data_IF_051906721029
#
_entry.id   IF_051906721029
#
_cell.length_a   1.000
_cell.length_b   1.000
_cell.length_c   1.000
_cell.angle_alpha   90.00
_cell.angle_beta   90.00
_cell.angle_gamma   90.00
#
_symmetry.space_group_name_H-M   'P 1'
#
loop_
_entity.id
_entity.type
_entity.pdbx_description
1 polymer ?
#
# COMPACT_ATOMS: atom_id res chain seq x y z
N UNK A 1 -20.52 37.95 0.05
CA UNK A 1 -20.96 36.05 -0.21
C UNK A 1 -19.92 36.00 -1.69
N UNK A 2 -19.03 35.48 -1.69
CA UNK A 2 -18.20 35.42 -2.84
C UNK A 2 -19.22 34.20 -3.50
N UNK A 3 -19.60 34.40 -4.83
CA UNK A 3 -20.35 33.39 -5.31
C UNK A 3 -19.29 32.41 -6.02
N UNK A 4 -19.69 31.45 -6.02
CA UNK A 4 -18.89 30.28 -6.70
C UNK A 4 -19.06 29.86 -7.53
N UNK A 5 -17.68 30.03 -8.73
CA UNK A 5 -17.74 29.57 -9.64
C UNK A 5 -18.67 28.88 -10.27
N UNK A 6 -19.45 28.44 -11.66
CA UNK A 6 -20.11 27.67 -12.22
C UNK A 6 -19.49 26.77 -12.37
N UNK A 7 -18.08 26.66 -12.84
CA UNK A 7 -16.88 25.63 -12.97
C UNK A 7 -16.64 24.93 -12.03
N UNK A 8 -16.49 25.63 -10.44
CA UNK A 8 -16.04 25.34 -9.36
C UNK A 8 -17.51 23.97 -8.80
N UNK A 9 -18.57 24.80 -8.87
CA UNK A 9 -19.86 23.86 -8.41
C UNK A 9 -20.35 22.76 -9.18
N UNK A 10 -19.47 22.46 -10.44
CA UNK A 10 -20.18 21.45 -11.73
C UNK A 10 -19.07 20.22 -10.91
N UNK A 11 -17.84 20.83 -10.73
CA UNK A 11 -16.77 19.77 -10.02
C UNK A 11 -17.18 19.43 -8.93
N UNK A 12 -17.88 20.19 -7.84
CA UNK A 12 -18.02 19.96 -6.96
C UNK A 12 -19.24 18.37 -7.18
N UNK A 13 -20.08 18.82 -7.15
CA UNK A 13 -21.75 18.23 -8.09
C UNK A 13 -21.01 16.76 -8.25
N UNK A 14 -20.03 16.21 -9.27
CA UNK A 14 -19.44 15.45 -9.84
C UNK A 14 -18.23 14.78 -9.02
N UNK A 15 -17.75 15.68 -7.93
CA UNK A 15 -16.59 14.98 -7.02
C UNK A 15 -18.26 14.36 -6.00
N UNK A 16 -19.21 14.74 -5.60
CA UNK A 16 -19.98 14.62 -4.32
C UNK A 16 -21.14 13.30 -5.08
N UNK A 17 -21.57 13.05 -6.21
CA UNK A 17 -21.77 12.09 -6.92
C UNK A 17 -21.20 10.70 -6.99
N UNK A 18 -19.72 11.10 -7.87
CA UNK A 18 -18.82 10.26 -7.73
C UNK A 18 -19.01 9.23 -6.07
N UNK A 19 -18.65 10.30 -5.13
CA UNK A 19 -18.58 9.33 -3.91
C UNK A 19 -19.61 8.90 -3.44
N UNK A 20 -20.61 9.20 -3.80
CA UNK A 20 -22.13 8.54 -3.16
C UNK A 20 -22.34 7.28 -3.93
N UNK A 21 -22.02 7.23 -5.69
CA UNK A 21 -22.34 6.33 -6.09
C UNK A 21 -20.88 4.68 -6.11
N UNK A 22 -19.96 5.00 -4.98
CA UNK A 22 -19.03 4.26 -4.73
C UNK A 22 -19.45 4.31 -3.23
N UNK A 23 -20.43 4.32 -2.70
CA UNK A 23 -21.07 3.96 -1.49
C UNK A 23 -21.07 5.50 -0.30
N UNK A 24 -20.61 6.58 -0.64
CA UNK A 24 -20.63 7.82 0.32
C UNK A 24 -19.76 7.55 1.27
N UNK A 25 -19.42 6.73 2.45
CA UNK A 25 -18.77 6.76 3.49
C UNK A 25 -18.22 5.54 3.46
N UNK A 26 -17.09 5.32 4.54
CA UNK A 26 -16.72 4.44 4.43
C UNK A 26 -16.50 3.15 5.19
N UNK A 27 -16.60 2.27 4.68
CA UNK A 27 -16.89 0.75 4.90
C UNK A 27 -16.16 0.40 6.16
N UNK A 28 -16.10 -0.36 7.49
CA UNK A 28 -15.51 -1.01 8.33
C UNK A 28 -15.56 -2.26 8.38
N UNK A 29 -14.63 -3.01 8.40
CA UNK A 29 -14.43 -4.22 8.45
C UNK A 29 -15.01 -4.88 10.15
N UNK A 30 -16.18 -5.85 9.92
CA UNK A 30 -16.85 -6.09 11.52
C UNK A 30 -15.59 -7.65 11.48
N UNK A 31 -15.48 -7.16 13.28
CA UNK A 31 -14.24 -7.87 14.26
C UNK A 31 -14.90 -7.88 15.19
N UNK A 32 -16.45 -8.10 14.85
CA UNK A 32 -17.27 -8.73 16.26
C UNK A 32 -17.11 -10.72 16.25
N UNK A 33 -16.66 -10.74 17.09
CA UNK A 33 -16.30 -12.62 17.68
C UNK A 33 -14.69 -12.73 18.65
N UNK A 34 -14.82 -14.03 18.81
CA UNK A 34 -13.89 -14.54 19.60
C UNK A 34 -13.32 -15.73 19.22
N UNK A 35 -12.33 -16.09 18.16
CA UNK A 35 -12.20 -15.11 17.21
C UNK A 35 -12.94 -14.75 16.33
N UNK A 36 -12.84 -13.17 15.63
CA UNK A 36 -13.65 -13.22 14.45
C UNK A 36 -13.14 -13.53 13.19
N UNK A 37 -13.69 -14.14 12.09
CA UNK A 37 -13.12 -15.22 11.30
C UNK A 37 -13.69 -14.23 9.91
N UNK A 38 -12.89 -13.92 9.16
CA UNK A 38 -12.43 -13.43 7.63
C UNK A 38 -12.21 -14.51 6.96
N UNK A 39 -13.15 -14.34 5.80
CA UNK A 39 -12.84 -15.49 4.68
C UNK A 39 -12.62 -14.75 3.63
N UNK A 40 -11.64 -15.11 2.58
CA UNK A 40 -11.07 -14.41 1.53
C UNK A 40 -11.56 -15.45 0.40
N UNK A 41 -12.10 -14.35 -0.65
CA UNK A 41 -12.28 -15.61 -1.67
C UNK A 41 -12.40 -14.62 -2.89
N UNK A 42 -11.93 -14.91 -4.12
CA UNK A 42 -11.49 -14.71 -5.62
C UNK A 42 -10.89 -15.55 -6.30
N UNK A 43 -10.90 -14.72 -7.44
CA UNK A 43 -9.98 -16.30 -8.84
C UNK A 43 -8.49 -16.29 -8.84
N UNK A 44 -7.54 -16.99 -8.54
CA UNK A 44 -6.42 -17.09 -8.99
C UNK A 44 -5.68 -15.97 -9.54
N UNK A 45 -4.74 -15.46 -9.19
CA UNK A 45 -3.69 -14.57 -9.73
C UNK A 45 -4.58 -13.09 -9.04
N UNK A 46 -5.22 -12.83 -8.27
CA UNK A 46 -6.78 -11.93 -7.81
C UNK A 46 -5.73 -11.00 -6.74
N UNK A 47 -4.66 -11.20 -5.81
CA UNK A 47 -3.99 -10.95 -4.73
C UNK A 47 -4.13 -11.54 -3.43
N UNK A 48 -5.06 -12.52 -3.87
CA UNK A 48 -5.62 -13.24 -2.55
C UNK A 48 -4.30 -12.99 -1.43
N UNK A 49 -3.64 -14.45 -1.36
CA UNK A 49 -2.79 -14.85 -0.38
C UNK A 49 -2.08 -13.41 0.09
N UNK A 50 -1.68 -12.66 -1.19
CA UNK A 50 -0.78 -11.86 -0.28
C UNK A 50 -1.72 -10.79 0.14
N UNK A 51 -2.55 -10.54 -0.06
CA UNK A 51 -4.02 -9.53 0.45
C UNK A 51 -4.16 -9.64 1.91
N UNK A 52 -4.07 -11.30 2.50
CA UNK A 52 -4.59 -11.95 3.58
C UNK A 52 -3.04 -12.13 4.58
N UNK A 53 -1.93 -11.15 4.05
CA UNK A 53 -0.75 -10.92 4.70
C UNK A 53 -0.74 -9.67 4.75
N UNK A 54 -0.97 -8.86 3.79
CA UNK A 54 -1.57 -7.38 4.02
C UNK A 54 -2.25 -7.30 5.21
N UNK A 55 -3.73 -7.67 5.31
CA UNK A 55 -4.20 -7.91 6.00
C UNK A 55 -4.45 -7.70 7.22
N UNK A 56 -3.70 -9.16 7.74
CA UNK A 56 -3.03 -9.63 9.04
C UNK A 56 -2.12 -8.30 9.63
N UNK A 57 -1.05 -7.64 8.59
CA UNK A 57 -0.08 -7.00 9.19
C UNK A 57 -1.04 -5.56 9.57
N UNK A 58 -2.23 -5.16 8.95
CA UNK A 58 -2.48 -4.13 9.34
C UNK A 58 -3.46 -4.11 10.46
N UNK A 59 -4.25 -5.05 10.53
CA UNK A 59 -4.80 -5.46 12.17
C UNK A 59 -3.98 -5.64 12.80
N UNK A 60 -2.50 -6.05 13.01
CA UNK A 60 -1.58 -6.28 14.07
C UNK A 60 -1.44 -4.81 14.50
N UNK A 61 -0.81 -4.23 13.09
CA UNK A 61 -0.11 -2.97 13.61
C UNK A 61 -1.17 -1.51 13.90
N UNK A 62 -2.01 -1.70 13.05
CA UNK A 62 -3.03 -0.52 13.25
C UNK A 62 -4.42 -0.80 14.09
N UNK A 63 -4.47 -2.01 14.29
CA UNK A 63 -5.69 -2.06 15.05
C UNK A 63 -5.19 -3.10 16.77
N UNK A 64 -4.19 -3.71 16.72
CA UNK A 64 -3.45 -4.25 17.93
C UNK A 64 -4.02 -5.50 18.12
N UNK A 65 -4.29 -6.35 16.97
CA UNK A 65 -5.42 -7.49 16.80
C UNK A 65 -3.74 -9.09 16.80
N UNK A 66 -4.13 -10.16 17.77
CA UNK A 66 -3.39 -10.92 17.31
C UNK A 66 -3.84 -11.76 16.21
N UNK A 67 -3.44 -11.91 14.80
CA UNK A 67 -3.95 -12.85 14.02
C UNK A 67 -3.42 -14.33 13.89
N UNK A 68 -4.52 -15.25 13.36
CA UNK A 68 -4.06 -16.14 12.79
C UNK A 68 -3.84 -16.34 11.24
N UNK A 69 -3.23 -16.98 10.14
CA UNK A 69 -3.36 -16.90 9.04
C UNK A 69 -3.91 -18.46 8.67
N UNK A 70 -4.35 -18.80 8.14
CA UNK A 70 -5.09 -20.61 7.34
C UNK A 70 -4.81 -20.76 6.04
N UNK A 71 -4.38 -21.32 5.72
CA UNK A 71 -3.61 -22.06 4.18
C UNK A 71 -4.64 -22.95 3.77
N UNK A 72 -5.61 -22.44 3.13
CA UNK A 72 -6.93 -23.64 2.66
C UNK A 72 -6.75 -24.01 1.31
N UNK A 73 -6.43 -22.83 0.37
CA UNK A 73 -5.19 -23.69 -1.00
C UNK A 73 -4.59 -24.79 -0.68
N UNK A 74 -5.34 -26.13 -0.50
CA UNK A 74 -4.93 -27.63 -0.32
C UNK A 74 -4.66 -27.37 -1.68
N UNK A 75 -4.56 -27.34 -3.27
CA UNK A 75 -4.49 -28.09 -4.25
C UNK A 75 -2.93 -27.22 -4.44
N UNK A 76 -2.63 -26.22 -4.21
CA UNK A 76 -1.25 -26.03 -4.16
C UNK A 76 -0.28 -25.56 -3.03
N UNK A 77 0.34 -26.51 -3.13
CA UNK A 77 1.60 -26.36 -1.80
C UNK A 77 2.80 -25.39 -2.52
N UNK A 78 2.72 -24.76 -3.59
CA UNK A 78 3.15 -23.79 -3.24
C UNK A 78 2.51 -22.50 -2.64
N UNK A 79 1.15 -22.29 -3.04
CA UNK A 79 0.38 -21.19 -2.28
C UNK A 79 0.18 -21.51 -0.63
N UNK A 80 0.67 -22.44 -0.26
CA UNK A 80 0.79 -22.68 1.67
C UNK A 80 1.90 -22.02 1.61
N UNK A 81 3.33 -22.52 1.35
CA UNK A 81 4.44 -22.12 1.26
C UNK A 81 4.09 -20.73 1.34
N UNK A 82 3.70 -20.19 0.28
CA UNK A 82 3.79 -18.46 -0.08
C UNK A 82 3.09 -18.23 1.14
N UNK A 83 2.33 -18.14 1.49
CA UNK A 83 1.55 -17.72 2.39
C UNK A 83 1.79 -17.99 3.81
N UNK A 84 3.38 -19.27 4.30
CA UNK A 84 4.00 -19.62 5.35
C UNK A 84 5.19 -18.54 5.55
N UNK A 85 5.57 -17.95 4.35
CA UNK A 85 6.64 -16.90 4.32
C UNK A 85 6.00 -15.45 4.16
N UNK A 86 5.01 -15.29 3.71
CA UNK A 86 4.29 -14.15 4.10
C UNK A 86 4.10 -13.75 5.46
N UNK A 87 3.63 -14.96 5.90
CA UNK A 87 3.40 -14.47 7.58
C UNK A 87 4.35 -14.97 8.73
N UNK A 88 6.01 -15.33 8.57
CA UNK A 88 7.04 -14.99 8.96
C UNK A 88 7.24 -13.94 8.42
N UNK A 89 7.31 -12.89 7.67
CA UNK A 89 7.58 -11.69 7.51
C UNK A 89 6.70 -10.33 8.50
N UNK A 90 5.35 -10.74 8.24
CA UNK A 90 5.17 -9.56 9.27
C UNK A 90 4.82 -10.42 10.86
N UNK A 91 5.62 -11.35 11.33
CA UNK A 91 5.35 -12.47 12.55
C UNK A 91 4.05 -12.45 12.83
N UNK A 92 3.02 -13.54 11.70
CA UNK A 92 1.89 -13.88 11.92
C UNK A 92 2.15 -15.32 11.71
N UNK A 93 1.13 -16.07 13.11
CA UNK A 93 0.85 -17.32 13.15
C UNK A 93 0.32 -18.01 11.78
N UNK A 94 0.64 -18.76 10.65
CA UNK A 94 0.16 -19.68 9.53
C UNK A 94 -0.48 -21.27 10.42
N UNK A 95 -1.40 -21.16 10.47
CA UNK A 95 -2.18 -22.68 10.24
C UNK A 95 -2.01 -23.32 8.87
N UNK A 96 -1.00 -24.42 8.62
CA UNK A 96 -0.91 -25.08 7.37
C UNK A 96 -1.49 -26.55 7.34
N UNK A 97 -1.96 -27.29 8.27
CA UNK A 97 -2.81 -28.16 8.56
C UNK A 97 -2.37 -29.12 8.07
N UNK A 98 -1.15 -29.94 8.58
CA UNK A 98 -0.67 -30.92 7.80
C UNK A 98 -1.18 -32.18 7.97
N UNK A 99 -0.93 -32.94 6.66
CA UNK A 99 -1.85 -33.85 6.39
C UNK A 99 -3.11 -33.79 5.86
N UNK A 100 -4.10 -32.39 6.26
CA UNK A 100 -5.53 -32.23 6.33
C UNK A 100 -5.47 -31.79 4.82
N UNK A 101 -6.44 -32.59 3.80
CA UNK A 101 -6.65 -32.45 2.48
C UNK A 101 -7.54 -31.71 2.17
N UNK A 102 -9.16 -31.48 3.58
CA UNK A 102 -10.06 -31.11 3.03
C UNK A 102 -9.66 -29.26 3.54
N UNK A 103 -10.44 -28.65 2.93
CA UNK A 103 -10.11 -27.60 3.16
C UNK A 103 -11.12 -26.68 4.66
N UNK A 104 -12.40 -27.85 4.44
CA UNK A 104 -13.63 -27.35 5.34
C UNK A 104 -12.70 -27.93 6.80
N UNK A 105 -12.67 -29.00 6.81
CA UNK A 105 -11.72 -29.40 7.80
C UNK A 105 -10.76 -28.61 8.67
N UNK A 106 -9.78 -28.28 7.61
CA UNK A 106 -8.44 -27.61 7.97
C UNK A 106 -9.33 -26.21 8.63
N UNK A 107 -10.09 -25.34 7.81
CA UNK A 107 -10.79 -24.07 8.38
C UNK A 107 -11.28 -23.99 9.36
N UNK A 108 -12.04 -25.49 9.84
CA UNK A 108 -12.85 -25.55 11.63
C UNK A 108 -11.51 -25.92 12.59
N UNK A 109 -10.91 -26.44 12.35
CA UNK A 109 -9.46 -26.81 13.28
C UNK A 109 -8.73 -25.69 13.54
N UNK A 110 -8.25 -25.12 12.52
CA UNK A 110 -7.70 -23.79 12.84
C UNK A 110 -8.48 -22.84 13.66
N UNK A 111 -9.83 -22.77 13.52
CA UNK A 111 -10.32 -21.57 13.96
C UNK A 111 -10.58 -22.22 15.71
N UNK A 112 -10.80 -24.04 16.05
CA UNK A 112 -10.25 -24.58 17.26
C UNK A 112 -9.31 -23.88 17.85
N UNK A 113 -8.19 -24.04 17.41
CA UNK A 113 -6.68 -23.53 17.57
C UNK A 113 -6.68 -22.61 17.81
N UNK A 114 -7.18 -21.21 17.43
CA UNK A 114 -7.09 -19.94 17.05
C UNK A 114 -8.08 -19.70 18.87
N UNK A 115 -8.63 -20.23 19.07
CA UNK A 115 -9.53 -19.84 19.91
C UNK A 115 -8.86 -20.83 21.61
N UNK A 116 -8.02 -21.51 21.34
CA UNK A 116 -7.28 -22.30 22.70
C UNK A 116 -5.85 -21.44 23.02
N UNK A 117 -5.67 -20.53 21.51
CA UNK A 117 -4.05 -19.54 22.07
C UNK A 117 -4.73 -18.35 21.90
N UNK A 118 -5.89 -17.81 21.94
CA UNK A 118 -6.47 -16.58 22.34
C UNK A 118 -6.28 -15.33 21.12
N UNK A 119 -6.41 -16.08 19.78
CA UNK A 119 -6.08 -15.34 18.76
C UNK A 119 -7.62 -14.46 18.96
N UNK A 120 -6.94 -13.03 18.29
CA UNK A 120 -8.38 -11.76 18.12
C UNK A 120 -9.01 -12.29 16.78
N UNK A 121 -7.98 -12.73 15.74
CA UNK A 121 -8.85 -12.51 14.45
C UNK A 121 -8.75 -13.98 13.49
N UNK A 122 -9.04 -14.97 12.59
CA UNK A 122 -8.71 -15.57 11.70
C UNK A 122 -9.07 -15.38 10.69
N UNK A 123 -7.77 -15.32 9.32
CA UNK A 123 -8.11 -15.00 7.93
C UNK A 123 -7.89 -16.50 7.60
N UNK A 124 -8.78 -16.77 6.79
CA UNK A 124 -9.18 -17.74 6.01
C UNK A 124 -8.45 -17.35 4.43
N UNK A 125 -7.57 -18.15 3.83
CA UNK A 125 -7.14 -17.67 2.29
C UNK A 125 -7.68 -18.81 1.68
N UNK A 126 -8.79 -19.01 0.89
CA UNK A 126 -8.72 -19.86 0.13
C UNK A 126 -8.35 -19.94 -1.62
N UNK A 127 -8.35 -21.03 -2.11
CA UNK A 127 -8.05 -21.71 -3.07
C UNK A 127 -9.03 -20.58 -4.36
N UNK A 128 -7.79 -20.22 -5.36
CA UNK A 128 -8.74 -19.69 -6.37
C UNK A 128 -8.42 -20.55 -8.21
N UNK A 129 -9.31 -20.13 -8.63
CA UNK A 129 -8.53 -21.04 -10.21
C UNK A 129 -8.86 -19.89 -11.23
N UNK A 130 -8.52 -20.30 -12.32
CA UNK A 130 -8.28 -18.97 -13.62
C UNK A 130 -9.75 -18.59 -13.95
N UNK A 131 -11.02 -19.51 -13.68
CA UNK A 131 -12.16 -18.86 -14.26
C UNK A 131 -13.28 -19.63 -12.93
N UNK A 132 -14.16 -18.80 -12.90
CA UNK A 132 -15.71 -19.62 -11.62
C UNK A 132 -16.04 -21.00 -12.52
N UNK A 133 -15.71 -21.94 -11.57
CA UNK A 133 -16.51 -23.12 -11.81
C UNK A 133 -16.84 -23.60 -10.86
N UNK A 134 -18.20 -24.67 -11.07
CA UNK A 134 -19.06 -25.08 -9.89
C UNK A 134 -18.48 -25.76 -8.73
N UNK A 135 -17.38 -26.59 -9.06
CA UNK A 135 -16.41 -27.06 -7.93
C UNK A 135 -16.05 -26.23 -6.74
N UNK A 136 -15.66 -25.12 -7.52
CA UNK A 136 -14.36 -24.08 -6.54
C UNK A 136 -16.26 -23.69 -6.04
N UNK A 137 -17.34 -22.91 -6.48
CA UNK A 137 -18.32 -22.49 -5.59
C UNK A 137 -18.70 -22.84 -4.69
N UNK A 138 -19.02 -24.40 -4.62
CA UNK A 138 -19.29 -25.56 -3.87
C UNK A 138 -18.31 -25.13 -2.95
N UNK A 139 -16.74 -25.39 -2.77
CA UNK A 139 -16.18 -25.36 -1.71
C UNK A 139 -16.04 -24.17 -1.37
N UNK A 140 -15.51 -22.89 -2.04
CA UNK A 140 -15.95 -21.92 -1.21
C UNK A 140 -17.12 -21.82 0.19
N UNK A 141 -18.28 -21.66 -0.94
CA UNK A 141 -19.75 -22.16 -0.16
C UNK A 141 -19.63 -23.23 0.98
N UNK A 142 -19.33 -23.92 1.02
CA UNK A 142 -19.26 -25.27 2.12
C UNK A 142 -18.29 -24.72 2.87
N UNK A 143 -17.29 -24.33 2.71
CA UNK A 143 -16.29 -23.38 3.92
C UNK A 143 -16.57 -22.43 4.19
N UNK A 144 -17.35 -21.60 3.60
CA UNK A 144 -18.24 -19.96 4.26
C UNK A 144 -19.39 -21.28 5.88
N UNK A 145 -20.42 -21.72 5.10
CA UNK A 145 -21.16 -22.54 6.09
C UNK A 145 -20.36 -23.25 7.64
N UNK A 146 -19.46 -23.84 7.26
CA UNK A 146 -19.09 -24.12 8.38
C UNK A 146 -18.25 -23.53 9.00
N UNK A 147 -17.79 -22.73 8.59
CA UNK A 147 -16.88 -21.52 9.79
C UNK A 147 -17.82 -20.38 9.93
N UNK A 148 -19.07 -19.88 9.60
CA UNK A 148 -19.90 -18.89 9.85
C UNK A 148 -19.15 -17.85 10.05
N UNK A 149 -18.26 -16.98 9.06
CA UNK A 149 -17.28 -15.97 8.49
C UNK A 149 -18.08 -14.59 9.57
N UNK A 150 -17.71 -13.85 10.13
CA UNK A 150 -18.14 -12.33 9.95
C UNK A 150 -18.09 -11.18 9.15
N UNK A 151 -17.45 -12.11 8.36
CA UNK A 151 -16.66 -11.30 6.82
C UNK A 151 -16.42 -11.98 5.69
N UNK A 152 -16.92 -11.93 4.68
CA UNK A 152 -16.04 -12.71 3.58
C UNK A 152 -16.35 -11.94 2.15
N UNK A 153 -14.84 -11.67 2.19
CA UNK A 153 -14.69 -10.54 1.41
C UNK A 153 -14.17 -11.00 0.49
N UNK A 154 -14.32 -10.46 -1.16
CA UNK A 154 -13.83 -10.66 -2.20
C UNK A 154 -13.20 -10.14 -2.94
N UNK A 155 -12.05 -10.70 -3.16
CA UNK A 155 -10.89 -10.42 -3.75
C UNK A 155 -10.55 -10.27 -5.64
N UNK A 156 -10.36 -9.10 -5.72
CA UNK A 156 -10.40 -8.90 -7.64
C UNK A 156 -8.91 -7.67 -8.07
N UNK A 157 -8.71 -7.92 -8.92
CA UNK A 157 -7.82 -7.38 -9.28
C UNK A 157 -8.41 -6.14 -10.69
N UNK A 158 -8.32 -4.74 -10.01
CA UNK A 158 -8.59 -3.55 -10.70
C UNK A 158 -8.03 -3.91 -12.13
N UNK A 159 -6.91 -4.29 -12.52
CA UNK A 159 -6.86 -4.43 -13.68
C UNK A 159 -7.44 -5.31 -14.89
N UNK A 160 -8.14 -5.81 -14.23
CA UNK A 160 -8.85 -6.85 -15.58
C UNK A 160 -10.17 -6.12 -15.86
N UNK A 161 -10.54 -5.01 -15.90
CA UNK A 161 -11.71 -4.30 -16.29
C UNK A 161 -12.60 -4.50 -16.16
N UNK A 162 -13.57 -5.17 -17.03
CA UNK A 162 -14.92 -5.62 -17.34
C UNK A 162 -14.80 -7.00 -16.85
N UNK A 163 -13.96 -7.74 -17.00
CA UNK A 163 -13.86 -8.81 -16.16
C UNK A 163 -13.87 -9.12 -14.87
N UNK A 164 -13.38 -7.98 -14.07
CA UNK A 164 -13.96 -7.76 -12.86
C UNK A 164 -15.11 -7.76 -12.11
N UNK A 165 -15.66 -6.83 -13.25
CA UNK A 165 -17.29 -6.91 -12.50
C UNK A 165 -18.06 -7.94 -12.39
N UNK A 166 -18.54 -8.49 -14.13
CA UNK A 166 -18.50 -9.74 -14.08
C UNK A 166 -18.39 -11.01 -13.29
N UNK A 167 -16.96 -11.25 -12.73
CA UNK A 167 -16.55 -11.81 -11.85
C UNK A 167 -17.39 -11.52 -10.49
N UNK A 168 -17.04 -10.26 -10.42
CA UNK A 168 -17.78 -9.31 -8.80
C UNK A 168 -19.21 -10.18 -8.52
N UNK A 169 -19.97 -9.53 -9.87
CA UNK A 169 -21.64 -10.41 -9.81
C UNK A 169 -22.00 -11.85 -9.72
N UNK A 170 -20.99 -12.42 -10.22
CA UNK A 170 -21.07 -14.13 -10.15
C UNK A 170 -21.05 -14.27 -8.88
N UNK A 171 -19.85 -14.11 -8.18
CA UNK A 171 -19.33 -14.59 -6.82
C UNK A 171 -20.67 -13.58 -6.12
N UNK A 172 -21.15 -12.99 -5.99
CA UNK A 172 -22.10 -12.36 -4.90
C UNK A 172 -23.32 -12.50 -5.29
N UNK A 173 -23.72 -13.11 -6.14
CA UNK A 173 -25.23 -14.52 -6.44
C UNK A 173 -24.99 -15.16 -5.48
N UNK A 174 -23.77 -15.78 -5.71
CA UNK A 174 -23.59 -17.27 -4.90
C UNK A 174 -22.70 -17.02 -3.77
N UNK A 175 -22.19 -16.43 -3.52
CA UNK A 175 -21.93 -16.24 -1.80
C UNK A 175 -22.32 -15.66 -1.01
N UNK A 176 -22.76 -14.86 -1.95
CA UNK A 176 -23.27 -12.89 -0.61
C UNK A 176 -22.18 -12.29 -0.04
N UNK A 177 -21.31 -12.07 -0.36
CA UNK A 177 -20.06 -11.78 -0.13
C UNK A 177 -20.42 -10.29 1.12
N UNK A 178 -19.74 -10.04 2.10
CA UNK A 178 -19.75 -8.70 2.68
C UNK A 178 -19.41 -7.45 2.04
N UNK A 179 -17.49 -7.56 1.52
CA UNK A 179 -17.25 -6.70 1.03
C UNK A 179 -16.19 -7.18 0.09
N UNK A 180 -15.84 -5.95 -0.56
CA UNK A 180 -14.97 -6.19 -1.99
C UNK A 180 -13.77 -5.62 -1.59
N UNK A 181 -12.77 -6.08 -1.91
CA UNK A 181 -10.94 -5.62 -1.91
C UNK A 181 -10.39 -5.46 -3.30
N UNK A 182 -10.01 -4.39 -3.57
CA UNK A 182 -9.37 -3.93 -5.04
C UNK A 182 -7.92 -4.35 -4.81
N UNK A 183 -7.48 -4.64 -5.38
CA UNK A 183 -5.82 -5.27 -5.65
C UNK A 183 -5.34 -4.54 -6.77
N UNK A 184 -4.21 -4.42 -6.20
CA UNK A 184 -3.43 -3.86 -8.22
C UNK A 184 -4.01 -2.22 -8.48
N UNK A 185 -4.51 -1.60 -7.31
CA UNK A 185 -4.64 0.22 -7.80
C UNK A 185 -4.07 0.83 -8.17
N UNK A 186 -2.24 0.55 -8.19
CA UNK A 186 -0.84 1.37 -9.00
C UNK A 186 -1.28 1.20 -9.87
N UNK A 187 -2.17 0.01 -10.70
CA UNK A 187 -2.21 0.04 -12.21
C UNK A 187 -2.95 1.03 -12.73
N UNK A 188 -4.18 0.77 -11.84
CA UNK A 188 -5.83 1.48 -12.37
C UNK A 188 -5.28 2.91 -12.21
N UNK A 189 -4.70 3.94 -13.02
CA UNK A 189 -4.48 5.44 -12.79
C UNK A 189 -5.54 6.19 -12.20
N UNK A 190 -7.08 5.65 -12.56
CA UNK A 190 -8.14 6.57 -12.84
C UNK A 190 -9.03 5.46 -11.65
N UNK A 191 -8.75 4.47 -10.88
CA UNK A 191 -9.47 3.36 -10.43
C UNK A 191 -11.27 3.29 -10.55
N UNK A 192 -11.44 3.24 -11.93
CA UNK A 192 -12.74 2.47 -12.66
C UNK A 192 -13.39 1.56 -12.24
N UNK A 193 -12.72 0.67 -11.96
CA UNK A 193 -13.28 -0.81 -11.52
C UNK A 193 -13.43 -0.28 -10.44
N UNK A 194 -13.69 0.58 -9.55
CA UNK A 194 -14.07 0.69 -7.90
C UNK A 194 -15.63 1.40 -8.23
N UNK A 195 -15.35 1.88 -9.09
CA UNK A 195 -16.77 2.74 -9.54
C UNK A 195 -17.98 1.51 -10.34
N UNK A 196 -17.32 0.90 -11.10
CA UNK A 196 -18.09 0.08 -11.79
C UNK A 196 -18.81 -1.56 -10.90
N UNK A 197 -17.78 -2.07 -10.40
CA UNK A 197 -17.88 -3.27 -8.91
C UNK A 197 -18.96 -2.26 -8.57
N UNK A 198 -18.58 -1.13 -7.71
CA UNK A 198 -19.95 -0.91 -6.34
C UNK A 198 -21.21 -1.14 -7.47
N UNK A 199 -21.33 -0.57 -8.26
CA UNK A 199 -22.78 0.00 -9.26
C UNK A 199 -23.01 -1.28 -9.92
N UNK A 200 -22.58 -2.19 -9.55
CA UNK A 200 -22.88 -3.86 -10.20
C UNK A 200 -23.52 -4.28 -8.77
N UNK A 201 -22.46 -4.76 -8.07
CA UNK A 201 -22.52 -6.03 -6.55
C UNK A 201 -23.07 -4.91 -5.09
N UNK A 202 -23.53 -3.49 -5.52
CA UNK A 202 -23.88 -2.78 -4.37
C UNK A 202 -22.88 -3.28 -3.02
N UNK A 203 -22.46 -4.09 -3.04
CA UNK A 203 -21.80 -4.39 -1.67
C UNK A 203 -20.16 -3.27 -1.83
N UNK A 204 -19.90 -2.67 -0.73
CA UNK A 204 -18.84 -1.71 0.02
C UNK A 204 -17.51 -2.00 -0.46
N UNK A 205 -16.93 -1.71 -1.07
CA UNK A 205 -15.32 -1.73 -0.71
C UNK A 205 -14.71 -0.93 0.22
N UNK A 206 -13.86 -2.20 0.74
CA UNK A 206 -13.31 -1.60 2.30
C UNK A 206 -12.39 -1.59 2.29
N UNK A 207 -11.00 -2.50 1.25
CA UNK A 207 -9.77 -2.19 1.10
C UNK A 207 -9.07 -1.71 -0.59
N UNK A 208 -7.98 -0.93 -0.44
CA UNK A 208 -7.74 -1.60 -1.60
C UNK A 208 -5.83 -1.57 -1.19
N UNK A 209 -5.30 -2.14 -2.45
CA UNK A 209 -4.14 -2.48 -2.42
C UNK A 209 -3.01 -1.75 -3.50
N UNK A 210 -2.34 -0.82 -2.91
CA UNK A 210 -1.71 0.34 -3.77
C UNK A 210 -0.32 0.14 -3.98
N UNK A 211 -0.05 -1.19 -4.05
CA UNK A 211 1.54 -1.83 -4.54
C UNK A 211 1.78 -3.34 -3.69
N UNK A 212 3.40 -3.48 -4.17
CA UNK A 212 3.71 -5.18 -3.82
C UNK A 212 3.95 -4.79 -1.82
N UNK A 213 4.77 -3.85 -1.50
CA UNK A 213 5.05 -4.07 -0.02
C UNK A 213 3.86 -4.08 0.95
N UNK A 214 4.35 -4.96 1.98
CA UNK A 214 3.04 -5.26 3.39
C UNK A 214 2.53 -3.76 3.73
N UNK A 215 2.68 -3.06 3.97
CA UNK A 215 2.17 -1.91 4.09
C UNK A 215 1.13 -1.36 3.06
N UNK A 216 1.60 -1.60 1.75
CA UNK A 216 0.77 -1.27 0.68
C UNK A 216 -1.03 -1.91 0.96
N UNK A 217 -1.23 -1.40 1.80
CA UNK A 217 -3.30 -1.40 1.82
C UNK A 217 -3.44 -0.21 2.34
N UNK A 218 -4.66 0.35 2.11
CA UNK A 218 -5.52 1.47 2.31
C UNK A 218 -6.52 0.74 2.67
N UNK A 219 -7.49 1.66 3.45
CA UNK A 219 -9.09 1.38 4.00
C UNK A 219 -9.53 2.41 2.68
N UNK A 220 -10.58 1.87 1.53
CA UNK A 220 -10.91 2.41 0.94
C UNK A 220 -12.07 3.55 1.36
N UNK A 221 -11.42 5.02 0.89
CA UNK A 221 -12.40 5.96 1.02
C UNK A 221 -12.99 6.08 -0.50
N UNK A 222 -14.83 6.64 -0.29
CA UNK A 222 -15.36 6.91 -1.49
C UNK A 222 -14.75 8.41 -2.14
N UNK A 223 -14.87 9.45 -0.97
CA UNK A 223 -14.38 10.67 -1.40
C UNK A 223 -12.75 10.44 -2.35
N UNK A 224 -12.24 10.22 -1.18
CA UNK A 224 -10.19 9.88 -2.11
C UNK A 224 -10.45 9.66 -3.09
N UNK A 225 -11.21 8.80 -3.43
CA UNK A 225 -11.40 7.74 -5.03
C UNK A 225 -11.61 8.59 -5.88
N UNK A 226 -13.26 9.90 -5.73
CA UNK A 226 -13.34 10.67 -6.27
C UNK A 226 -12.80 11.56 -6.60
N UNK A 227 -11.82 12.30 -5.71
CA UNK A 227 -10.76 12.70 -5.69
C UNK A 227 -9.92 12.13 -7.06
N UNK A 228 -9.19 11.34 -7.09
CA UNK A 228 -8.56 10.62 -7.72
C UNK A 228 -9.20 10.43 -9.36
N UNK A 229 -10.29 9.93 -9.15
CA UNK A 229 -11.02 9.98 -10.97
C UNK A 229 -10.91 11.30 -11.18
N UNK A 230 -11.10 12.40 -10.85
CA UNK A 230 -11.03 14.10 -10.99
C UNK A 230 -9.71 14.34 -10.99
N UNK A 231 -8.52 13.75 -11.26
CA UNK A 231 -7.37 14.29 -11.06
C UNK A 231 -7.27 15.29 -10.12
N UNK A 232 -7.34 15.17 -8.92
CA UNK A 232 -7.64 16.27 -8.10
C UNK A 232 -6.18 15.51 -7.28
N UNK A 233 -5.52 14.31 -7.12
CA UNK A 233 -4.91 14.22 -6.49
C UNK A 233 -5.44 13.56 -5.15
N UNK A 234 -4.56 12.42 -4.45
CA UNK A 234 -5.13 12.34 -2.90
C UNK A 234 -3.76 12.71 -1.95
N UNK A 235 -4.44 14.26 -1.55
CA UNK A 235 -3.76 15.11 -0.68
C UNK A 235 -3.39 14.61 0.86
N UNK A 236 -4.74 14.41 0.87
CA UNK A 236 -5.20 13.27 2.12
C UNK A 236 -4.54 12.54 2.85
N UNK A 237 -4.32 11.27 2.25
CA UNK A 237 -3.69 10.45 2.01
C UNK A 237 -1.92 10.31 2.41
N UNK A 238 -1.55 11.31 1.23
CA UNK A 238 -0.17 12.16 1.26
C UNK A 238 0.48 12.61 2.63
N UNK A 239 -0.69 13.26 3.24
CA UNK A 239 -0.24 13.80 4.61
C UNK A 239 -0.27 12.51 5.67
N UNK A 240 -1.61 11.59 5.40
CA UNK A 240 -1.16 10.58 6.64
C UNK A 240 -0.01 9.73 6.69
N UNK A 241 0.20 9.15 5.42
CA UNK A 241 1.60 8.66 5.37
C UNK A 241 2.34 9.09 5.65
N UNK A 242 2.78 10.78 5.38
CA UNK A 242 3.90 11.47 6.09
C UNK A 242 3.97 11.43 7.19
N UNK A 243 2.97 11.59 8.12
CA UNK A 243 2.04 12.04 9.79
C UNK A 243 2.79 10.76 10.08
N UNK A 244 2.18 9.02 9.54
CA UNK A 244 2.82 8.08 10.37
C UNK A 244 3.86 8.14 10.43
N UNK A 245 4.97 8.51 9.13
CA UNK A 245 6.15 7.73 9.47
C UNK A 245 6.61 8.95 9.46
N UNK A 246 6.65 10.01 9.92
CA UNK A 246 7.08 11.12 10.39
C UNK A 246 7.94 10.68 11.75
N UNK A 247 9.24 10.36 11.85
CA UNK A 247 9.93 10.87 13.12
C UNK A 247 10.30 11.54 13.70
N UNK A 248 9.28 12.75 14.37
CA UNK A 248 9.53 13.81 15.06
C UNK A 248 10.97 14.34 15.44
N UNK A 249 11.86 13.63 16.19
CA UNK A 249 12.89 13.09 16.64
C UNK A 249 14.20 13.63 15.90
N UNK A 250 14.08 12.90 14.59
CA UNK A 250 15.09 12.62 13.24
C UNK A 250 14.29 14.02 12.62
N UNK A 251 13.37 14.11 12.39
CA UNK A 251 13.38 15.54 11.79
C UNK A 251 13.41 16.82 12.15
N UNK A 252 13.52 17.17 14.11
CA UNK A 252 14.27 18.24 14.76
C UNK A 252 15.50 17.95 14.77
N UNK A 253 16.13 16.75 14.23
CA UNK A 253 17.53 17.11 14.43
C UNK A 253 18.00 17.44 13.35
N UNK A 254 17.58 17.02 12.03
CA UNK A 254 17.81 17.28 10.70
C UNK A 254 17.32 19.05 10.86
N UNK A 255 16.44 19.57 11.19
CA UNK A 255 15.97 20.82 11.29
C UNK A 255 17.41 21.58 12.08
N UNK A 256 17.91 21.29 12.66
CA UNK A 256 18.89 22.08 14.13
C UNK A 256 19.93 21.91 12.69
N UNK A 257 20.25 20.54 12.04
CA UNK A 257 21.48 20.60 11.59
C UNK A 257 21.77 21.27 10.18
N UNK A 258 20.31 21.63 9.60
CA UNK A 258 20.01 22.41 8.30
C UNK A 258 20.52 24.14 8.90
N UNK A 259 20.15 24.72 10.24
CA UNK A 259 20.04 25.59 10.71
C UNK A 259 21.45 26.20 10.79
N UNK A 260 22.23 25.17 11.44
CA UNK A 260 23.49 24.94 11.61
C UNK A 260 24.49 25.09 10.39
N UNK A 261 24.02 24.84 9.15
CA UNK A 261 24.88 24.64 7.88
C UNK A 261 25.48 23.49 8.19
N UNK A 262 24.64 22.19 8.91
CA UNK A 262 25.75 20.87 9.14
C UNK A 262 25.20 19.72 8.50
N UNK A 263 24.27 20.06 7.27
CA UNK A 263 23.33 19.15 6.41
C UNK A 263 24.17 18.76 5.26
N UNK A 264 24.69 16.89 5.64
CA UNK A 264 25.89 16.24 4.98
C UNK A 264 24.77 15.40 4.81
N UNK A 265 25.63 13.96 3.56
CA UNK A 265 25.05 13.13 2.80
C UNK A 265 24.50 11.86 3.91
N UNK A 266 24.84 12.01 5.55
CA UNK A 266 24.10 10.68 6.21
C UNK A 266 22.31 11.28 6.20
N UNK A 267 22.47 12.76 6.41
CA UNK A 267 21.33 13.41 6.97
C UNK A 267 20.41 13.23 4.91
N UNK A 268 20.94 13.38 4.24
CA UNK A 268 20.41 12.83 2.71
C UNK A 268 19.79 11.57 2.77
N UNK A 269 20.79 10.43 2.71
CA UNK A 269 20.12 9.73 3.04
C UNK A 269 19.04 9.00 4.04
N UNK A 270 19.19 9.54 5.03
CA UNK A 270 18.28 9.29 6.10
C UNK A 270 16.71 9.71 5.96
N UNK A 271 16.90 11.07 4.84
CA UNK A 271 15.45 11.56 3.99
C UNK A 271 14.87 10.74 2.90
N UNK A 272 15.71 9.73 2.29
CA UNK A 272 15.82 9.33 1.44
C UNK A 272 15.05 8.20 1.67
N UNK A 273 15.23 7.45 2.76
CA UNK A 273 15.19 6.07 3.34
C UNK A 273 13.98 6.25 4.05
N UNK A 274 13.19 7.67 4.71
CA UNK A 274 12.44 7.85 5.15
C UNK A 274 11.18 8.26 3.80
N UNK A 275 11.24 8.92 3.02
CA UNK A 275 10.58 9.04 1.67
C UNK A 275 10.34 7.24 1.15
N UNK A 276 11.38 6.42 1.17
CA UNK A 276 11.04 5.36 0.43
C UNK A 276 10.54 4.14 1.65
N UNK A 277 10.30 5.28 2.82
CA UNK A 277 9.11 3.97 3.57
C UNK A 277 7.53 4.35 3.42
N UNK A 278 7.28 5.70 2.72
CA UNK A 278 5.99 6.11 2.64
C UNK A 278 5.46 5.29 1.86
N UNK A 279 6.63 4.84 0.33
CA UNK A 279 5.51 4.49 -0.65
C UNK A 279 6.80 4.55 -1.39
N UNK A 280 6.03 4.09 -2.70
CA UNK A 280 6.69 4.25 -4.28
C UNK A 280 7.03 5.58 -4.88
N UNK A 281 7.87 5.98 -5.22
CA UNK A 281 7.70 7.50 -6.17
C UNK A 281 6.76 7.44 -7.12
N UNK A 282 6.31 6.47 -7.68
CA UNK A 282 5.37 7.06 -8.86
C UNK A 282 4.02 6.52 -7.95
N UNK A 283 3.47 6.30 -6.70
CA UNK A 283 2.60 6.55 -5.81
C UNK A 283 2.31 8.04 -4.95
N UNK A 284 3.40 8.22 -4.55
CA UNK A 284 3.32 9.60 -3.77
C UNK A 284 3.34 11.03 -4.77
N UNK A 285 3.98 10.48 -6.36
CA UNK A 285 3.71 11.44 -6.99
C UNK A 285 2.09 11.83 -7.51
N UNK A 286 1.46 10.63 -7.74
CA UNK A 286 0.41 10.28 -7.98
C UNK A 286 -0.85 10.91 -7.04
N UNK A 287 -0.65 11.09 -6.14
CA UNK A 287 -0.90 11.65 -4.85
C UNK A 287 -1.05 13.57 -5.27
N UNK A 288 -0.02 13.58 -5.74
CA UNK A 288 0.32 15.38 -6.10
C UNK A 288 -1.11 16.34 -7.13
N UNK A 289 -1.67 16.92 -6.59
CA UNK A 289 -2.48 17.22 -8.04
C UNK A 289 -1.98 18.08 -8.98
N UNK A 290 -1.79 17.51 -10.11
CA UNK A 290 -1.87 18.29 -11.58
C UNK A 290 -0.40 16.97 -11.59
N UNK A 291 0.41 16.80 -10.98
CA UNK A 291 1.47 15.91 -11.40
C UNK A 291 1.57 14.76 -12.17
N UNK A 292 0.26 13.57 -12.58
CA UNK A 292 0.00 13.16 -13.11
C UNK A 292 0.06 12.94 -14.56
N UNK A 293 -0.33 14.55 -14.94
CA UNK A 293 -0.03 15.12 -16.33
C UNK A 293 1.61 15.55 -16.91
N UNK A 294 2.40 15.89 -15.77
CA UNK A 294 3.44 16.51 -15.96
C UNK A 294 4.57 15.20 -16.07
N UNK A 295 4.09 13.88 -15.60
CA UNK A 295 4.82 12.68 -15.26
C UNK A 295 4.49 11.62 -16.86
N UNK A 296 3.35 11.92 -17.77
CA UNK A 296 3.06 11.52 -18.87
C UNK A 296 4.92 11.51 -19.88
N UNK A 297 4.44 10.17 -20.05
CA UNK A 297 6.08 9.80 -20.84
C UNK A 297 7.45 9.26 -19.84
N UNK A 298 7.47 9.80 -18.55
CA UNK A 298 8.48 9.80 -17.45
C UNK A 298 8.49 8.47 -16.98
N UNK A 299 9.38 7.46 -17.52
CA UNK A 299 9.49 6.60 -16.08
C UNK A 299 9.92 6.46 -14.91
N UNK A 300 9.19 7.36 -13.89
CA UNK A 300 9.37 7.17 -12.34
C UNK A 300 9.87 6.19 -11.70
N UNK A 301 10.96 5.48 -12.12
CA UNK A 301 11.54 3.80 -11.23
C UNK A 301 11.82 4.62 -9.99
N UNK A 302 11.48 3.47 -8.81
CA UNK A 302 12.17 3.13 -7.63
C UNK A 302 13.35 3.29 -7.74
N UNK A 303 13.91 2.86 -8.91
CA UNK A 303 15.40 3.07 -8.52
C UNK A 303 16.52 3.77 -9.11
N UNK A 304 15.66 5.27 -9.48
CA UNK A 304 16.25 6.55 -9.51
C UNK A 304 17.08 6.78 -8.62
N UNK A 305 16.80 6.25 -7.47
CA UNK A 305 17.60 6.56 -5.97
C UNK A 305 19.01 5.57 -5.80
N UNK A 306 18.91 4.63 -6.72
CA UNK A 306 20.09 3.79 -6.18
C UNK A 306 21.36 3.64 -7.54
N UNK A 307 21.58 4.71 -8.19
CA UNK A 307 22.81 5.34 -8.24
C UNK A 307 23.11 6.74 -7.60
N UNK A 308 22.31 7.24 -6.68
CA UNK A 308 22.92 7.96 -5.77
C UNK A 308 23.35 7.23 -4.20
N UNK A 309 22.19 6.71 -3.73
CA UNK A 309 22.60 6.05 -2.48
C UNK A 309 24.31 4.79 -2.65
N UNK A 310 24.40 4.36 -4.09
CA UNK A 310 25.51 3.51 -4.38
C UNK A 310 26.74 4.66 -4.37
N UNK A 311 26.58 6.22 -5.20
CA UNK A 311 27.61 6.95 -4.81
C UNK A 311 27.69 7.30 -3.35
N UNK A 312 27.11 7.48 -2.36
CA UNK A 312 27.36 8.18 -1.49
C UNK A 312 27.90 6.83 -0.63
N UNK A 313 26.94 5.13 -0.59
CA UNK A 313 27.76 4.43 0.20
C UNK A 313 29.42 4.17 -0.34
N UNK A 314 29.73 4.26 -1.50
CA UNK A 314 31.21 4.49 -1.86
C UNK A 314 32.10 5.73 -1.19
N UNK A 315 31.29 6.63 -0.21
CA UNK A 315 32.60 7.43 -0.50
C UNK A 315 32.41 7.04 1.56
N UNK A 316 33.71 7.32 2.08
CA UNK A 316 33.95 7.16 3.41
C UNK A 316 33.31 7.82 4.58
N UNK A 317 32.73 7.77 5.76
CA UNK A 317 32.48 8.17 6.65
C UNK A 317 32.72 9.84 6.39
N UNK A 318 33.99 10.18 6.64
CA UNK A 318 34.75 11.95 6.55
C UNK A 318 34.48 12.38 5.57
N UNK A 319 34.31 11.67 4.11
CA UNK A 319 33.69 12.21 3.08
C UNK A 319 31.94 12.44 3.04
N UNK A 320 31.13 11.65 3.77
CA UNK A 320 29.81 11.87 3.87
C UNK A 320 29.41 13.21 4.98
N UNK A 321 30.36 13.15 6.18
CA UNK A 321 30.16 13.93 6.77
C UNK A 321 30.75 15.66 6.40
N UNK A 322 31.41 15.59 5.37
CA UNK A 322 31.99 16.78 4.72
C UNK A 322 32.31 17.15 3.57
N UNK A 323 31.37 17.32 2.85
CA UNK A 323 31.08 17.37 1.58
C UNK A 323 32.18 18.10 0.66
N UNK A 324 32.99 19.05 1.33
CA UNK A 324 34.42 19.89 1.42
C UNK A 324 35.30 19.50 0.72
N UNK A 325 35.83 18.18 1.19
CA UNK A 325 36.64 16.65 1.39
C UNK A 325 37.00 16.61 -0.56
N UNK A 326 35.86 16.35 -1.00
CA UNK A 326 35.66 15.97 -2.20
C UNK A 326 36.38 16.45 -3.65
N UNK A 327 37.75 16.23 -3.79
CA UNK A 327 38.68 16.48 -5.00
C UNK A 327 38.74 15.18 -5.85
N UNK A 328 39.39 16.06 -6.96
CA UNK A 328 39.23 15.14 -8.03
C UNK A 328 39.27 13.68 -8.22
N UNK A 329 40.38 13.16 -7.45
CA UNK A 329 41.05 12.05 -6.76
C UNK A 329 39.83 11.01 -6.60
N UNK A 330 39.21 11.63 -5.21
CA UNK A 330 38.37 10.93 -4.52
C UNK A 330 37.04 10.86 -5.28
N UNK A 331 36.07 11.95 -6.29
CA UNK A 331 35.26 11.62 -7.10
C UNK A 331 35.62 10.57 -7.84
N UNK A 332 36.74 10.31 -8.75
CA UNK A 332 37.36 8.99 -9.53
C UNK A 332 37.10 8.14 -8.68
N UNK A 333 37.73 7.93 -7.94
CA UNK A 333 37.43 6.74 -6.59
C UNK A 333 35.84 6.34 -6.32
N UNK A 334 35.40 7.24 -6.03
CA UNK A 334 33.77 7.18 -6.00
C UNK A 334 32.80 7.03 -6.65
N UNK A 335 33.24 7.67 -7.83
CA UNK A 335 32.68 6.91 -9.55
C UNK A 335 32.74 5.22 -9.33
N UNK A 336 34.16 5.08 -9.62
CA UNK A 336 34.54 3.65 -9.98
C UNK A 336 33.66 2.57 -9.03
N UNK A 337 33.63 3.28 -7.69
CA UNK A 337 33.24 2.14 -6.43
C UNK A 337 31.58 2.26 -6.52
N UNK A 338 31.59 3.40 -7.36
CA UNK A 338 29.82 3.23 -6.92
C UNK A 338 29.31 2.64 -8.97
N UNK A 339 29.94 2.33 -9.67
CA UNK A 339 29.73 1.96 -11.05
C UNK A 339 29.21 2.72 -11.57
N UNK A 340 29.40 4.02 -11.17
CA UNK A 340 28.88 5.14 -12.03
C UNK A 340 29.93 5.96 -12.72
N UNK A 341 29.26 7.52 -13.32
CA UNK A 341 30.02 7.93 -13.79
C UNK A 341 30.66 9.01 -13.24
N UNK A 342 32.28 9.78 -13.36
CA UNK A 342 32.51 11.69 -12.95
C UNK A 342 30.86 12.06 -13.14
N UNK A 343 30.58 12.34 -14.31
CA UNK A 343 29.42 13.19 -14.80
C UNK A 343 28.52 13.39 -13.43
N UNK A 344 27.85 11.76 -13.71
CA UNK A 344 26.72 11.82 -12.57
C UNK A 344 27.20 12.29 -11.16
N UNK A 345 28.67 11.45 -10.68
CA UNK A 345 28.68 12.48 -9.27
C UNK A 345 28.98 13.59 -9.23
N UNK A 346 29.26 14.47 -10.00
CA UNK A 346 29.37 15.59 -9.94
C UNK A 346 28.07 16.83 -10.22
N UNK A 347 27.12 15.92 -10.58
CA UNK A 347 25.66 16.11 -10.85
C UNK A 347 24.94 15.97 -9.82
N UNK A 348 25.18 14.86 -9.08
CA UNK A 348 24.56 14.35 -7.92
C UNK A 348 25.69 15.82 -7.06
N UNK A 349 26.23 15.87 -6.76
CA UNK A 349 27.15 16.81 -5.67
C UNK A 349 26.89 18.17 -5.96
N UNK A 350 26.47 18.54 -7.43
CA UNK A 350 25.50 19.80 -7.56
C UNK A 350 24.42 19.76 -7.33
N UNK A 351 23.64 19.31 -7.38
CA UNK A 351 22.08 19.19 -7.24
C UNK A 351 22.23 19.09 -5.69
N UNK A 352 22.84 18.37 -4.49
CA UNK A 352 22.78 18.26 -3.38
C UNK A 352 23.19 19.62 -2.57
N UNK A 353 24.07 20.40 -3.47
CA UNK A 353 23.89 21.65 -3.23
C UNK A 353 23.38 22.48 -2.91
N UNK A 354 22.15 22.79 -4.42
CA UNK A 354 21.18 23.04 -4.43
C UNK A 354 20.02 22.82 -3.44
N UNK A 355 20.03 21.96 -3.13
CA UNK A 355 19.09 21.02 -2.21
C UNK A 355 19.79 21.71 -0.73
N UNK A 356 20.75 21.62 -0.19
CA UNK A 356 20.96 22.41 1.26
C UNK A 356 20.93 23.86 0.99
N UNK A 357 21.28 24.71 -0.16
CA UNK A 357 20.87 26.28 -0.35
C UNK A 357 19.08 26.37 -0.26
N UNK A 358 18.23 25.70 -0.36
CA UNK A 358 17.02 26.01 -0.60
C UNK A 358 16.44 25.33 0.31
N UNK A 359 16.79 24.62 1.13
CA UNK A 359 16.19 23.83 2.65
C UNK A 359 16.33 24.77 3.59
N UNK A 360 17.76 25.53 3.14
CA UNK A 360 18.09 26.25 4.25
C UNK A 360 17.28 28.00 4.49
N UNK A 361 17.03 28.29 2.97
CA UNK A 361 16.58 29.71 2.73
C UNK A 361 14.77 29.52 2.87
N UNK A 362 14.25 28.11 2.81
CA UNK A 362 13.20 27.96 3.20
C UNK A 362 12.27 28.02 4.73
N UNK A 363 13.37 27.67 5.72
CA UNK A 363 13.77 27.60 6.99
C UNK A 363 14.04 28.88 7.82
N UNK A 364 15.01 30.01 6.91
CA UNK A 364 14.79 30.86 7.15
C UNK A 364 13.55 31.56 7.26
N UNK A 365 12.65 31.54 5.87
CA UNK A 365 11.20 32.08 5.85
C UNK A 365 10.61 31.77 6.90
N UNK A 366 10.51 30.90 7.42
CA UNK A 366 9.67 30.09 8.65
C UNK A 366 9.54 30.91 9.45
N UNK A 367 11.13 31.06 10.10
CA UNK A 367 11.69 31.56 11.06
C UNK A 367 11.42 33.18 11.02
N UNK A 368 10.70 33.75 9.87
CA UNK A 368 10.10 35.50 9.80
C UNK A 368 9.25 35.19 10.19
N UNK A 369 8.33 34.09 9.61
CA UNK A 369 6.64 33.88 9.76
C UNK A 369 6.29 33.50 11.43
N UNK A 370 7.07 33.24 12.56
CA UNK A 370 7.19 32.77 13.58
C UNK A 370 7.05 34.32 14.52
N UNK A 371 7.65 35.03 14.14
CA UNK A 371 8.31 36.46 14.64
C UNK A 371 6.96 37.45 14.19
#
# INVERSE_FOLDING_TARGET
MTAVRPGQLMVKITHDELANLMGGETAEINLKGSPSVILMSGLQGSGKTTFSAKLANFLQTKKNKKVMLVACDVYRPAAIEQLRVLGEQINAKVYTGEGEANPVIKAQKAIQEAKVYGYDVVIVDTAGRLAIDEQMMQEIAAIKQAINPQETLFVVDAMTGQDAVNTAKEFNDRLDFDGVILTKLDGDARGGAALSIRSVVQKPIKFIGTGEKMEALDVFHPSRMADRILGMGDVVSLVERAQEQYDEEEARRISKRIAKNQFDFNDFLSQLAQIKKMGSMKELMGMIPGMDKALKGVEVSDDAFKPIEAIISSMTPAERSNPQLLNGSRKNRIAKGSGTSIVEVNRFLKQFEQTSKMMKKMQQMQGLRRR
#
